data_IF_092903323981
#
_entry.id   IF_092903323981
#
_cell.length_a   1.000
_cell.length_b   1.000
_cell.length_c   1.000
_cell.angle_alpha   90.00
_cell.angle_beta   90.00
_cell.angle_gamma   90.00
#
_symmetry.space_group_name_H-M   'P 1'
#
loop_
_entity.id
_entity.type
_entity.pdbx_description
1 polymer ?
#
# COMPACT_ATOMS: atom_id res chain seq x y z
N UNK A 1 9.34 16.23 -11.37
CA UNK A 1 7.93 16.92 -10.26
C UNK A 1 7.56 16.39 -8.93
N UNK A 2 8.32 17.11 -8.21
CA UNK A 2 8.27 16.48 -6.60
C UNK A 2 6.75 17.49 -6.42
N UNK A 3 5.65 16.26 -6.24
CA UNK A 3 4.43 16.97 -5.98
C UNK A 3 4.32 16.60 -3.64
N UNK A 4 4.98 17.45 -3.57
CA UNK A 4 4.60 17.82 -2.09
C UNK A 4 3.06 17.77 -2.02
N UNK A 5 2.51 16.78 -1.09
CA UNK A 5 1.32 17.02 -0.70
C UNK A 5 1.32 17.64 0.82
N UNK A 6 1.07 18.70 0.86
CA UNK A 6 1.11 19.48 2.07
C UNK A 6 -0.22 19.78 2.98
N UNK A 7 -0.85 18.54 3.80
CA UNK A 7 -2.14 18.50 4.16
C UNK A 7 -1.63 20.16 5.67
N UNK A 8 -2.84 21.26 4.48
CA UNK A 8 -2.89 22.23 5.55
C UNK A 8 -4.08 22.04 6.43
N UNK A 9 -4.21 21.49 8.00
CA UNK A 9 -5.32 21.06 8.38
C UNK A 9 -6.64 23.04 8.37
N UNK A 10 -7.30 21.84 8.13
CA UNK A 10 -8.54 23.01 7.92
C UNK A 10 -9.35 23.09 8.74
N UNK A 11 -9.72 24.15 9.36
CA UNK A 11 -10.72 24.89 10.50
C UNK A 11 -11.90 23.56 10.72
N UNK A 12 -11.92 23.43 11.74
CA UNK A 12 -13.37 22.33 11.98
C UNK A 12 -14.51 23.31 11.50
N UNK A 13 -14.92 22.78 9.89
CA UNK A 13 -16.03 23.16 9.40
C UNK A 13 -17.45 22.73 10.65
N UNK A 14 -18.27 24.03 11.22
CA UNK A 14 -19.29 23.87 11.90
C UNK A 14 -20.06 22.99 11.05
N UNK A 15 -20.57 21.35 11.18
CA UNK A 15 -21.00 21.10 10.58
C UNK A 15 -22.64 21.36 10.79
N UNK A 16 -23.38 22.01 10.10
CA UNK A 16 -24.63 22.65 10.22
C UNK A 16 -25.25 20.90 9.71
N UNK A 17 -25.87 20.48 10.92
CA UNK A 17 -26.94 19.48 10.79
C UNK A 17 -27.51 19.54 9.40
N UNK A 18 -27.23 18.90 8.15
CA UNK A 18 -28.51 18.72 7.00
C UNK A 18 -29.23 17.41 6.96
N UNK A 19 -30.21 17.81 6.35
CA UNK A 19 -31.67 16.88 6.79
C UNK A 19 -31.27 15.49 6.19
N UNK A 20 -32.28 14.74 6.74
CA UNK A 20 -32.61 13.15 6.70
C UNK A 20 -32.20 12.27 5.24
N UNK A 21 -31.72 13.07 4.05
CA UNK A 21 -31.51 12.82 2.90
C UNK A 21 -29.81 12.48 2.44
N UNK A 22 -29.18 12.54 3.51
CA UNK A 22 -28.04 12.02 3.45
C UNK A 22 -27.95 10.82 3.53
N UNK A 23 -28.50 9.99 4.51
CA UNK A 23 -29.24 8.52 5.05
C UNK A 23 -29.68 7.91 3.66
N UNK A 24 -30.43 8.69 2.77
CA UNK A 24 -31.17 7.99 2.21
C UNK A 24 -30.49 7.57 0.75
N UNK A 25 -29.59 8.76 0.71
CA UNK A 25 -28.53 8.58 -0.45
C UNK A 25 -27.63 7.59 -0.36
N UNK A 26 -26.68 7.22 1.04
CA UNK A 26 -25.70 6.57 1.44
C UNK A 26 -26.56 5.18 1.11
N UNK A 27 -27.80 5.07 1.88
CA UNK A 27 -28.41 3.69 1.64
C UNK A 27 -28.91 3.11 -0.08
N UNK A 28 -28.86 4.35 -0.67
CA UNK A 28 -29.00 3.98 -2.34
C UNK A 28 -27.93 3.22 -3.06
N UNK A 29 -26.46 3.87 -2.74
CA UNK A 29 -25.69 3.57 -3.50
C UNK A 29 -24.46 2.68 -2.95
N UNK A 30 -24.70 2.24 -1.79
CA UNK A 30 -24.60 0.93 -1.20
C UNK A 30 -24.90 -0.41 -0.63
N UNK A 31 -24.82 -1.31 -1.71
CA UNK A 31 -25.56 -2.33 -1.67
C UNK A 31 -25.04 -3.40 -0.48
N UNK A 32 -24.41 -2.96 0.68
CA UNK A 32 -24.12 -4.08 1.30
C UNK A 32 -25.37 -4.86 1.50
N UNK A 33 -25.14 -6.13 2.14
CA UNK A 33 -26.53 -7.36 2.40
C UNK A 33 -26.99 -6.65 3.44
N UNK A 34 -28.04 -5.79 3.21
CA UNK A 34 -28.97 -5.37 4.23
C UNK A 34 -29.62 -6.33 5.31
N UNK A 35 -30.02 -7.60 4.98
CA UNK A 35 -30.11 -8.79 5.83
C UNK A 35 -28.98 -9.89 6.26
N UNK A 36 -28.40 -9.84 7.23
CA UNK A 36 -27.13 -10.93 7.42
C UNK A 36 -27.47 -12.21 7.52
N UNK A 37 -29.45 -12.25 7.09
CA UNK A 37 -30.14 -13.82 7.21
C UNK A 37 -29.83 -14.40 5.87
N UNK A 38 -29.96 -13.48 5.04
CA UNK A 38 -30.29 -13.72 3.57
C UNK A 38 -29.13 -14.35 2.94
N UNK A 39 -28.42 -14.72 3.40
CA UNK A 39 -27.23 -15.10 2.91
C UNK A 39 -27.49 -16.62 1.68
N UNK A 40 -27.99 -17.55 1.82
CA UNK A 40 -28.46 -18.51 1.34
C UNK A 40 -29.25 -18.30 0.02
N UNK A 41 -29.98 -16.85 0.28
CA UNK A 41 -30.97 -16.71 -0.71
C UNK A 41 -29.91 -15.73 -2.12
N UNK A 42 -29.34 -15.00 -1.61
CA UNK A 42 -28.21 -14.68 -2.39
C UNK A 42 -27.10 -15.27 -2.84
N UNK A 43 -26.49 -16.04 -2.44
CA UNK A 43 -25.69 -17.46 -2.84
C UNK A 43 -26.52 -18.01 -3.94
N UNK A 44 -27.90 -18.44 -3.70
CA UNK A 44 -28.75 -19.21 -4.96
C UNK A 44 -28.62 -18.48 -6.47
N UNK A 45 -29.10 -17.09 -6.22
CA UNK A 45 -29.20 -16.18 -6.83
C UNK A 45 -27.69 -15.57 -7.72
N UNK A 46 -26.44 -16.02 -6.97
CA UNK A 46 -25.87 -15.69 -8.02
C UNK A 46 -25.00 -15.84 -9.28
N UNK A 47 -24.81 -15.79 -10.00
CA UNK A 47 -24.97 -16.48 -11.88
C UNK A 47 -23.58 -17.11 -11.19
N UNK A 48 -23.98 -18.18 -11.61
CA UNK A 48 -22.75 -19.53 -11.37
C UNK A 48 -22.07 -18.52 -12.33
N UNK A 49 -20.57 -18.24 -12.02
CA UNK A 49 -20.10 -18.30 -13.01
C UNK A 49 -19.49 -19.50 -14.36
N UNK A 50 -19.77 -19.29 -15.15
CA UNK A 50 -19.51 -20.90 -15.99
C UNK A 50 -18.05 -20.90 -16.57
N UNK A 51 -17.02 -20.41 -15.27
CA UNK A 51 -15.79 -21.12 -15.27
C UNK A 51 -15.23 -22.16 -14.56
N UNK A 52 -14.72 -22.81 -14.84
CA UNK A 52 -13.84 -23.72 -13.86
C UNK A 52 -12.91 -23.19 -13.13
N UNK A 53 -13.92 -23.11 -11.55
CA UNK A 53 -13.09 -22.44 -10.69
C UNK A 53 -11.70 -24.03 -10.11
N UNK A 54 -11.10 -22.82 -9.25
CA UNK A 54 -9.64 -23.39 -9.58
C UNK A 54 -9.75 -23.19 -7.54
N UNK A 55 -9.92 -24.14 -7.11
CA UNK A 55 -9.85 -24.34 -5.63
C UNK A 55 -8.16 -24.17 -5.19
N UNK A 56 -7.82 -23.33 -4.59
CA UNK A 56 -5.70 -23.40 -3.82
C UNK A 56 -5.79 -23.58 -2.55
N UNK A 57 -5.72 -24.32 -1.53
CA UNK A 57 -5.27 -24.19 -0.25
C UNK A 57 -3.51 -23.84 -0.34
N UNK A 58 -3.84 -22.68 0.66
CA UNK A 58 -2.49 -22.08 0.63
C UNK A 58 -1.42 -22.97 1.75
N UNK A 59 -1.90 -23.98 2.25
CA UNK A 59 -1.48 -24.76 3.46
C UNK A 59 -1.12 -26.11 2.98
N UNK A 60 -1.49 -26.51 1.81
CA UNK A 60 -1.32 -27.88 0.84
C UNK A 60 0.31 -28.46 0.98
N UNK A 61 0.63 -29.06 1.60
CA UNK A 61 1.55 -29.99 1.78
C UNK A 61 2.86 -30.10 0.70
N UNK A 62 2.36 -29.86 -0.21
CA UNK A 62 2.90 -29.89 -1.89
C UNK A 62 2.99 -28.93 -2.35
N UNK A 63 2.12 -27.62 -1.67
CA UNK A 63 2.64 -25.80 -1.99
C UNK A 63 4.02 -25.42 -1.33
N UNK A 64 4.74 -25.17 -2.12
CA UNK A 64 5.64 -24.02 -1.15
C UNK A 64 5.24 -22.62 -1.20
N UNK A 65 5.70 -21.88 0.05
CA UNK A 65 5.42 -20.61 0.42
C UNK A 65 5.56 -19.55 -0.63
N UNK A 66 6.44 -19.89 -1.59
CA UNK A 66 7.00 -19.30 -2.95
C UNK A 66 5.42 -19.13 -3.53
N UNK A 67 4.76 -20.14 -4.24
CA UNK A 67 3.50 -19.84 -4.61
C UNK A 67 2.87 -19.38 -4.53
N UNK A 68 2.27 -18.77 -2.92
CA UNK A 68 0.97 -18.34 -2.24
C UNK A 68 1.74 -16.65 -2.38
N UNK A 69 2.62 -16.62 -2.53
CA UNK A 69 3.80 -15.20 -2.77
C UNK A 69 3.07 -15.06 -4.49
N UNK A 70 3.66 -15.55 -5.25
CA UNK A 70 3.56 -15.41 -6.97
C UNK A 70 2.30 -15.50 -7.13
N UNK A 71 0.73 -16.03 -6.61
CA UNK A 71 -0.28 -16.06 -6.38
C UNK A 71 -1.12 -14.77 -6.01
N UNK A 72 -0.41 -14.47 -4.91
CA UNK A 72 -1.29 -12.85 -4.47
C UNK A 72 -0.42 -11.55 -5.59
N UNK A 73 0.49 -11.60 -6.09
CA UNK A 73 1.41 -10.29 -6.42
C UNK A 73 1.06 -10.28 -7.80
N UNK A 74 0.31 -11.97 -8.62
CA UNK A 74 -0.42 -11.76 -9.57
C UNK A 74 -1.51 -11.44 -9.73
N UNK A 75 -2.25 -11.85 -8.69
CA UNK A 75 -3.55 -11.38 -8.34
C UNK A 75 -4.13 -10.16 -8.23
N UNK A 76 -3.13 -9.47 -7.31
CA UNK A 76 -3.44 -8.12 -6.88
C UNK A 76 -2.30 -6.86 -7.46
N UNK A 77 -2.98 -6.10 -8.96
CA UNK A 77 -2.38 -5.83 -9.83
C UNK A 77 -3.60 -4.76 -10.24
N UNK A 78 -2.80 -3.61 -10.63
CA UNK A 78 -2.05 -3.08 -10.35
C UNK A 78 -1.46 -2.54 -9.23
N UNK A 79 -0.34 -2.79 -8.61
CA UNK A 79 0.15 -2.18 -6.95
C UNK A 79 0.56 -1.00 -7.30
N UNK A 80 0.68 -0.03 -6.68
CA UNK A 80 1.32 1.34 -6.49
C UNK A 80 2.66 1.09 -6.14
N UNK A 81 3.98 1.84 -5.99
CA UNK A 81 4.95 1.49 -5.99
C UNK A 81 5.14 2.40 -4.58
N UNK A 82 5.07 2.13 -3.33
CA UNK A 82 5.91 3.27 -2.04
C UNK A 82 7.46 3.45 -2.63
N UNK A 83 7.74 4.32 -3.07
CA UNK A 83 9.40 4.60 -3.32
C UNK A 83 9.70 5.56 -2.14
N UNK A 84 10.10 4.69 -0.76
CA UNK A 84 10.26 5.00 0.44
C UNK A 84 11.93 5.38 0.79
N UNK A 85 12.11 6.74 1.46
CA UNK A 85 13.70 7.35 2.04
C UNK A 85 13.44 7.08 3.18
N UNK A 86 14.17 6.57 4.21
CA UNK A 86 14.31 6.64 5.73
C UNK A 86 15.71 7.16 5.86
N UNK A 87 15.84 7.55 7.54
CA UNK A 87 17.33 8.07 8.12
C UNK A 87 17.16 6.99 9.00
N UNK A 88 18.66 6.02 8.99
CA UNK A 88 19.27 5.32 10.78
C UNK A 88 18.74 6.46 11.93
N UNK A 89 18.33 5.91 13.03
CA UNK A 89 18.23 6.30 14.04
C UNK A 89 19.27 7.12 15.02
N UNK A 90 20.56 6.81 14.51
CA UNK A 90 21.92 7.38 14.54
C UNK A 90 22.11 8.74 13.83
N UNK A 91 21.37 8.61 12.50
CA UNK A 91 21.50 9.79 11.81
C UNK A 91 22.61 9.71 10.05
N UNK A 92 23.27 8.63 10.40
CA UNK A 92 24.70 8.26 9.94
C UNK A 92 23.84 7.84 8.48
N UNK A 93 23.01 6.89 8.44
CA UNK A 93 22.78 5.91 7.33
C UNK A 93 21.07 6.30 6.41
N UNK A 94 21.40 7.35 5.35
CA UNK A 94 20.25 7.34 4.69
C UNK A 94 20.20 6.17 3.99
N UNK A 95 18.60 5.40 3.63
CA UNK A 95 18.22 4.37 3.12
C UNK A 95 17.18 4.53 2.24
N UNK A 96 17.31 3.92 0.58
CA UNK A 96 16.28 4.13 -0.09
C UNK A 96 15.76 3.03 -0.43
N UNK A 97 14.82 2.49 -0.97
CA UNK A 97 14.42 1.11 -1.34
C UNK A 97 12.57 1.35 -2.05
N UNK A 98 12.15 0.42 -2.72
CA UNK A 98 11.16 0.39 -3.56
C UNK A 98 10.10 -0.61 -2.24
N UNK A 99 9.05 -0.49 -2.46
CA UNK A 99 7.68 -1.34 -1.92
C UNK A 99 6.27 -1.46 -2.48
N UNK A 100 5.63 -2.88 -2.88
CA UNK A 100 5.05 -3.09 -3.90
C UNK A 100 3.72 -3.17 -2.76
N UNK A 101 3.85 -3.59 -1.36
CA UNK A 101 3.30 -3.71 -0.73
C UNK A 101 2.83 -2.41 -0.17
N UNK A 102 2.52 -1.44 -0.73
CA UNK A 102 2.17 -0.08 -0.02
C UNK A 102 0.43 0.29 -0.50
N UNK A 103 -0.30 0.66 0.06
CA UNK A 103 -2.07 1.95 -0.14
C UNK A 103 -2.18 2.53 0.72
N UNK A 104 -3.05 3.71 0.44
CA UNK A 104 -3.55 4.39 1.13
C UNK A 104 -4.83 3.56 2.35
N UNK A 105 -4.71 4.26 3.58
CA UNK A 105 -5.70 3.31 4.03
C UNK A 105 -6.66 4.72 4.85
N UNK A 106 -6.52 5.57 4.97
CA UNK A 106 -7.52 7.32 5.32
C UNK A 106 -7.01 8.39 4.53
N UNK A 107 -8.08 9.37 4.17
CA UNK A 107 -7.76 10.63 3.74
C UNK A 107 -7.68 11.65 4.73
N UNK A 108 -8.31 11.54 6.10
CA UNK A 108 -8.41 12.67 7.19
C UNK A 108 -8.49 11.53 8.26
N UNK A 109 -7.48 11.47 8.85
CA UNK A 109 -6.32 12.11 9.18
C UNK A 109 -5.59 11.08 7.38
N UNK A 110 -4.54 11.43 7.04
CA UNK A 110 -3.83 10.60 5.60
C UNK A 110 -3.59 9.89 6.20
N UNK A 111 -3.66 8.43 6.21
CA UNK A 111 -2.71 7.45 6.14
C UNK A 111 -2.11 6.22 5.07
N UNK A 112 -1.41 5.75 5.19
CA UNK A 112 -0.88 5.03 4.38
C UNK A 112 -0.27 3.48 5.36
N UNK A 113 -0.27 2.49 4.81
CA UNK A 113 0.37 0.96 4.93
C UNK A 113 1.59 0.65 4.14
N UNK A 114 2.55 0.45 4.64
CA UNK A 114 3.70 -0.19 3.97
C UNK A 114 3.98 -1.68 4.38
N UNK A 115 3.96 -2.60 3.91
CA UNK A 115 4.29 -3.79 4.36
C UNK A 115 5.90 -4.42 4.16
N UNK A 116 6.20 -4.77 5.05
CA UNK A 116 7.32 -4.85 5.08
C UNK A 116 7.43 -6.65 5.23
N UNK A 117 7.72 -7.28 3.98
CA UNK A 117 7.96 -8.68 4.21
C UNK A 117 9.25 -9.46 5.09
N UNK A 118 9.44 -9.83 5.99
CA UNK A 118 10.90 -9.98 6.45
C UNK A 118 11.37 -10.72 5.76
N UNK A 119 12.59 -10.60 5.81
CA UNK A 119 13.68 -11.31 5.14
C UNK A 119 14.65 -11.52 6.74
N UNK A 120 15.46 -12.99 6.85
CA UNK A 120 15.74 -12.78 7.90
C UNK A 120 16.90 -11.44 7.82
N UNK A 121 16.66 -10.66 9.35
CA UNK A 121 17.23 -9.61 9.64
C UNK A 121 16.71 -8.62 10.23
N UNK A 122 17.40 -7.67 11.11
CA UNK A 122 16.85 -6.59 11.70
C UNK A 122 15.72 -5.80 11.15
N UNK A 123 14.61 -5.40 11.98
CA UNK A 123 13.65 -4.71 11.68
C UNK A 123 13.97 -3.40 10.81
N UNK A 124 13.26 -2.99 10.11
CA UNK A 124 13.93 -1.43 9.76
C UNK A 124 13.32 -0.26 11.00
N UNK A 125 13.95 0.02 11.59
CA UNK A 125 14.07 1.26 12.87
C UNK A 125 14.05 2.60 11.92
N UNK A 126 13.35 3.13 11.88
CA UNK A 126 12.86 4.07 11.57
C UNK A 126 11.63 5.14 12.07
N UNK A 127 12.24 5.80 12.76
CA UNK A 127 10.57 6.46 13.35
C UNK A 127 10.43 7.75 12.50
N UNK A 128 10.80 8.28 11.11
CA UNK A 128 10.73 9.38 10.17
C UNK A 128 10.66 8.84 8.56
N UNK A 129 9.78 8.74 8.00
CA UNK A 129 10.47 8.20 6.07
C UNK A 129 9.12 9.27 5.30
N UNK A 130 9.79 9.04 4.42
CA UNK A 130 9.41 9.94 3.07
C UNK A 130 8.81 9.18 2.08
N UNK A 131 7.79 9.20 1.50
CA UNK A 131 7.06 8.38 0.26
C UNK A 131 6.75 9.14 -0.66
N UNK A 132 7.40 8.58 -1.90
CA UNK A 132 7.78 9.48 -3.10
C UNK A 132 7.05 8.32 -4.03
N UNK A 133 6.38 9.58 -5.18
CA UNK A 133 5.84 8.88 -6.11
C UNK A 133 6.78 8.46 -7.32
N UNK A 134 6.60 7.41 -8.04
CA UNK A 134 7.59 6.91 -8.92
C UNK A 134 7.20 7.35 -10.10
N UNK A 135 7.79 8.00 -11.23
CA UNK A 135 7.25 8.29 -12.64
C UNK A 135 8.10 7.45 -13.61
N UNK A 136 7.82 7.00 -15.15
CA UNK A 136 8.61 5.89 -15.63
C UNK A 136 9.81 6.75 -16.21
N UNK A 137 10.17 7.66 -16.04
CA UNK A 137 11.66 8.14 -16.21
C UNK A 137 12.43 7.36 -14.96
N UNK A 138 12.10 7.32 -13.68
CA UNK A 138 12.98 6.85 -12.96
C UNK A 138 13.15 5.44 -12.64
N UNK A 139 12.04 4.38 -13.24
CA UNK A 139 11.81 3.33 -13.24
C UNK A 139 13.58 2.83 -13.04
N UNK A 140 14.49 2.45 -13.73
CA UNK A 140 15.68 2.19 -13.72
C UNK A 140 16.43 2.48 -12.47
N UNK A 141 16.26 3.47 -12.46
CA UNK A 141 17.21 4.08 -10.64
C UNK A 141 16.15 3.65 -9.56
N UNK A 142 15.17 3.44 -9.46
CA UNK A 142 14.40 2.86 -8.67
C UNK A 142 14.38 1.27 -8.60
N UNK A 143 14.07 0.70 -9.62
CA UNK A 143 14.69 -0.72 -9.50
C UNK A 143 16.39 -1.35 -9.40
N UNK A 144 17.18 -0.21 -9.26
CA UNK A 144 18.50 -0.65 -8.69
C UNK A 144 18.54 -0.09 -7.22
N UNK A 145 17.52 0.72 -6.60
CA UNK A 145 17.13 0.77 -5.24
C UNK A 145 16.92 -0.57 -4.85
N UNK A 146 16.42 -1.91 -5.12
CA UNK A 146 15.92 -3.06 -4.54
C UNK A 146 17.04 -3.83 -4.80
N UNK A 147 18.38 -3.61 -5.02
CA UNK A 147 19.57 -4.56 -4.51
C UNK A 147 19.67 -4.19 -2.73
N UNK A 148 20.34 -6.18 -2.75
CA UNK A 148 20.46 -6.60 -1.45
C UNK A 148 21.56 -5.96 -0.72
N UNK A 149 21.44 -4.25 -0.14
CA UNK A 149 22.88 -3.71 -0.14
C UNK A 149 23.21 -4.49 0.90
N UNK A 150 24.42 -4.07 1.34
CA UNK A 150 25.08 -4.47 2.69
C UNK A 150 24.87 -3.53 3.98
N UNK A 151 24.26 -3.91 4.99
CA UNK A 151 24.16 -2.89 5.89
C UNK A 151 25.09 -1.87 6.62
N UNK A 152 24.87 -0.49 6.18
CA UNK A 152 25.58 0.69 6.16
C UNK A 152 25.82 0.99 5.13
N UNK A 153 25.73 0.44 3.86
CA UNK A 153 25.63 1.02 2.48
C UNK A 153 24.83 2.08 1.86
N UNK A 154 24.56 2.98 2.15
CA UNK A 154 23.58 3.58 1.33
C UNK A 154 23.17 3.51 -0.03
N UNK A 155 21.77 3.20 -0.29
CA UNK A 155 21.34 2.90 -1.88
C UNK A 155 21.37 4.21 -2.76
N UNK A 156 20.89 5.36 -1.84
CA UNK A 156 21.35 6.75 -3.02
C UNK A 156 22.54 6.54 -3.89
N UNK A 157 23.75 6.04 -3.57
CA UNK A 157 25.34 6.22 -4.24
C UNK A 157 25.00 5.46 -5.57
N UNK A 158 24.35 3.99 -5.28
CA UNK A 158 24.15 3.45 -6.85
C UNK A 158 22.63 3.31 -7.39
N UNK A 159 21.84 4.46 -6.96
CA UNK A 159 20.44 4.61 -7.82
C UNK A 159 20.84 5.66 -8.70
N UNK A 160 21.34 6.78 -8.59
CA UNK A 160 22.02 8.15 -9.51
C UNK A 160 20.65 8.99 -8.90
N UNK A 161 19.46 8.82 -7.92
CA UNK A 161 18.72 9.70 -7.33
C UNK A 161 19.61 10.94 -6.82
N UNK A 162 18.82 12.63 -6.83
CA UNK A 162 19.27 13.11 -5.74
C UNK A 162 18.87 13.32 -4.95
N UNK A 163 18.92 13.69 -3.75
CA UNK A 163 18.69 13.76 -2.66
C UNK A 163 17.45 15.01 -2.07
N UNK A 164 16.45 15.51 -1.51
CA UNK A 164 16.33 16.90 -1.07
C UNK A 164 15.59 16.55 0.25
N UNK A 165 16.14 17.77 0.83
CA UNK A 165 15.48 17.73 2.29
C UNK A 165 13.74 17.69 2.28
N UNK A 166 13.82 17.01 2.96
CA UNK A 166 11.83 16.92 3.65
C UNK A 166 11.86 18.67 4.52
N UNK A 167 11.02 18.80 4.01
CA UNK A 167 10.44 20.09 4.78
C UNK A 167 9.68 19.75 5.90
N UNK A 168 10.13 19.89 7.43
CA UNK A 168 8.99 20.24 8.39
C UNK A 168 8.10 21.06 8.31
#
# INVERSE_FOLDING_TARGET
MTTLVRCVRQPPQQTTAAPDDATARAKANYKIVQDHGNFKEIESKRPRASKKHHEIDPYAADRPMINNYRLLVSGIAPRPIGFISTVSADGQTENLAPFSYFQAMDHDPPMFMVGFSSRPGPVKDTGECVINTVSENMIEAVNVTSIDAPYGVSEWKVSGCTRRRARR
#
